data_IF_297496283597
#
_entry.id   IF_297496283597
#
_cell.length_a   1.000
_cell.length_b   1.000
_cell.length_c   1.000
_cell.angle_alpha   90.00
_cell.angle_beta   90.00
_cell.angle_gamma   90.00
#
_symmetry.space_group_name_H-M   'P 1'
#
loop_
_entity.id
_entity.type
_entity.pdbx_description
1 polymer ?
#
# COMPACT_ATOMS: atom_id res chain seq x y z
N UNK A 1 -16.08 -0.08 16.31
CA UNK A 1 -16.99 1.05 17.06
C UNK A 1 -17.04 2.01 16.53
N UNK A 2 -17.45 2.98 16.21
CA UNK A 2 -17.49 4.29 15.95
C UNK A 2 -16.41 5.75 17.34
N UNK A 3 -15.08 5.51 16.76
CA UNK A 3 -14.62 6.48 17.98
C UNK A 3 -14.80 7.97 17.92
N UNK A 4 -14.76 8.89 16.64
CA UNK A 4 -15.41 9.91 16.34
C UNK A 4 -16.49 10.47 15.92
N UNK A 5 -16.68 11.33 15.94
CA UNK A 5 -18.46 12.18 15.04
C UNK A 5 -18.23 12.22 13.78
N UNK A 6 -16.67 12.01 12.95
CA UNK A 6 -16.44 12.12 11.92
C UNK A 6 -16.84 10.84 11.53
N UNK A 7 -16.71 9.45 12.14
CA UNK A 7 -16.92 8.11 11.57
C UNK A 7 -18.87 7.97 11.70
N UNK A 8 -19.47 8.83 12.04
CA UNK A 8 -20.83 8.45 12.49
C UNK A 8 -21.26 8.52 11.14
N UNK A 9 -22.60 7.50 11.47
CA UNK A 9 -23.71 7.10 9.98
C UNK A 9 -24.15 8.71 10.26
N UNK A 10 -24.81 9.51 11.47
CA UNK A 10 -26.02 10.21 11.62
C UNK A 10 -25.22 11.55 11.64
N UNK A 11 -23.88 11.67 11.78
CA UNK A 11 -23.27 12.88 12.17
C UNK A 11 -21.89 13.20 11.28
N UNK A 12 -21.37 12.54 10.39
CA UNK A 12 -20.49 12.70 9.77
C UNK A 12 -20.57 13.82 8.67
N UNK A 13 -22.17 14.02 8.29
CA UNK A 13 -22.43 15.46 7.38
C UNK A 13 -22.14 16.67 7.63
N UNK A 14 -22.54 16.92 9.26
CA UNK A 14 -22.55 18.26 10.15
C UNK A 14 -20.80 18.27 11.25
N UNK A 15 -20.26 17.42 11.06
CA UNK A 15 -18.94 17.44 11.35
C UNK A 15 -17.23 16.85 10.81
N UNK A 16 -17.86 16.53 10.05
CA UNK A 16 -16.76 15.63 8.64
C UNK A 16 -17.07 16.19 7.87
N UNK A 17 -15.49 16.31 6.54
CA UNK A 17 -15.47 16.40 5.47
C UNK A 17 -15.26 14.80 4.92
N UNK A 18 -16.30 15.15 3.63
CA UNK A 18 -15.99 13.82 3.05
C UNK A 18 -14.69 13.58 2.35
N UNK A 19 -14.17 14.85 1.75
CA UNK A 19 -13.16 14.46 0.88
C UNK A 19 -12.02 14.08 1.67
N UNK A 20 -12.01 14.79 3.02
CA UNK A 20 -10.76 14.65 3.48
C UNK A 20 -10.53 13.51 4.43
N UNK A 21 -11.92 12.49 4.48
CA UNK A 21 -12.57 11.27 4.92
C UNK A 21 -11.59 10.21 3.83
N UNK A 22 -12.26 10.71 2.65
CA UNK A 22 -11.23 9.55 1.65
C UNK A 22 -10.35 9.79 0.93
N UNK A 23 -9.52 10.79 1.61
CA UNK A 23 -7.50 10.44 1.88
C UNK A 23 -7.08 10.13 2.84
N UNK A 24 -7.43 10.12 3.40
CA UNK A 24 -7.23 9.27 5.32
C UNK A 24 -7.67 7.77 5.61
N UNK A 25 -8.34 7.32 4.29
CA UNK A 25 -9.61 6.18 4.51
C UNK A 25 -8.21 5.19 4.66
N UNK A 26 -8.50 3.49 4.96
CA UNK A 26 -7.43 2.49 5.08
C UNK A 26 -7.05 2.19 3.83
N UNK A 27 -8.01 2.21 2.18
CA UNK A 27 -8.18 1.91 1.06
C UNK A 27 -7.09 3.03 0.94
N UNK A 28 -6.99 4.51 0.59
CA UNK A 28 -5.87 5.35 0.43
C UNK A 28 -4.95 5.39 0.99
N UNK A 29 -4.62 5.35 2.11
CA UNK A 29 -3.44 4.72 3.09
C UNK A 29 -2.54 3.38 2.18
N UNK A 30 -3.24 2.33 1.98
CA UNK A 30 -2.60 1.16 1.28
C UNK A 30 -2.28 1.80 -0.07
N UNK A 31 -3.15 2.33 -0.82
CA UNK A 31 -2.86 2.51 -2.30
C UNK A 31 -1.95 3.54 -2.21
N UNK A 32 -1.61 4.68 -1.10
CA UNK A 32 -0.44 5.27 -1.38
C UNK A 32 0.81 4.93 -1.14
N UNK A 33 0.96 3.62 -0.28
CA UNK A 33 1.91 2.79 -0.12
C UNK A 33 2.77 2.15 -1.20
N UNK A 34 1.39 1.74 -2.21
CA UNK A 34 1.71 1.12 -3.12
C UNK A 34 2.16 1.71 -4.23
N UNK A 35 1.59 2.94 -4.78
CA UNK A 35 1.86 3.93 -5.17
C UNK A 35 3.30 4.40 -5.12
N UNK A 36 4.00 4.17 -4.06
CA UNK A 36 5.03 4.60 -3.48
C UNK A 36 5.91 3.60 -4.00
N UNK A 37 5.94 2.48 -3.38
CA UNK A 37 6.80 1.37 -3.54
C UNK A 37 7.27 1.14 -5.44
N UNK A 38 6.03 1.27 -6.18
CA UNK A 38 5.89 1.41 -7.74
C UNK A 38 7.11 2.34 -7.55
N UNK A 39 6.92 3.02 -7.60
CA UNK A 39 6.99 4.47 -7.84
C UNK A 39 9.08 4.28 -7.32
N UNK A 40 9.43 3.69 -6.02
CA UNK A 40 10.69 3.36 -5.70
C UNK A 40 11.12 2.07 -6.71
N UNK A 41 10.55 1.07 -7.19
CA UNK A 41 11.26 0.14 -8.08
C UNK A 41 11.41 0.75 -9.23
N UNK A 42 9.98 1.49 -9.73
CA UNK A 42 11.22 2.58 -10.71
C UNK A 42 12.14 3.08 -11.12
N UNK A 43 12.01 4.23 -10.18
CA UNK A 43 13.47 4.83 -10.03
C UNK A 43 14.70 3.82 -10.04
N UNK A 44 15.09 2.65 -9.26
CA UNK A 44 15.62 1.84 -9.36
C UNK A 44 15.90 1.35 -10.61
N UNK A 45 14.62 0.90 -11.39
CA UNK A 45 15.40 0.22 -12.32
C UNK A 45 15.79 1.11 -13.86
N UNK A 46 15.05 2.54 -13.53
CA UNK A 46 16.14 3.66 -14.42
C UNK A 46 17.89 3.42 -14.08
N UNK A 47 18.39 3.59 -12.37
CA UNK A 47 19.25 3.75 -11.96
C UNK A 47 19.71 1.84 -12.05
N UNK A 48 19.38 0.98 -12.95
CA UNK A 48 20.09 -0.08 -12.66
C UNK A 48 20.17 -1.07 -11.25
N UNK A 49 20.09 -0.83 -10.45
CA UNK A 49 19.75 -1.18 -9.23
C UNK A 49 19.37 -2.56 -8.78
N UNK A 50 18.31 -2.75 -10.12
CA UNK A 50 17.58 -3.70 -9.49
C UNK A 50 16.89 -4.07 -11.51
N UNK A 51 16.59 -5.33 -11.56
CA UNK A 51 16.37 -5.82 -13.02
C UNK A 51 15.26 -4.69 -13.52
N UNK A 52 15.57 -4.37 -14.87
CA UNK A 52 14.43 -3.39 -15.48
C UNK A 52 12.71 -4.19 -15.77
N UNK A 53 12.74 -5.48 -16.07
CA UNK A 53 12.13 -6.25 -16.02
C UNK A 53 11.23 -6.18 -14.92
N UNK A 54 11.97 -6.25 -13.93
CA UNK A 54 11.16 -6.42 -12.34
C UNK A 54 10.61 -5.27 -11.80
N UNK A 55 11.72 -4.00 -12.87
CA UNK A 55 11.06 -2.72 -12.20
C UNK A 55 9.66 -2.37 -12.61
N UNK A 56 9.88 -2.68 -14.11
CA UNK A 56 8.37 -2.66 -14.83
C UNK A 56 7.60 -3.12 -14.48
N UNK A 57 7.57 -4.25 -14.33
CA UNK A 57 6.50 -5.33 -13.07
C UNK A 57 5.76 -5.05 -12.30
N UNK A 58 6.62 -4.33 -11.26
CA UNK A 58 6.31 -3.95 -10.02
C UNK A 58 5.72 -2.49 -10.16
N UNK A 59 6.21 -1.82 -10.96
CA UNK A 59 5.70 -0.01 -11.20
C UNK A 59 3.73 -0.70 -11.65
N UNK A 60 3.68 -1.46 -12.85
CA UNK A 60 2.34 -1.77 -13.34
C UNK A 60 1.78 -2.02 -12.49
N UNK A 61 2.28 -3.31 -11.45
CA UNK A 61 1.76 -4.41 -10.43
C UNK A 61 0.70 -2.86 -9.33
N UNK A 62 1.66 -2.01 -9.05
CA UNK A 62 1.74 -1.18 -8.15
C UNK A 62 0.50 -0.23 -8.44
N UNK A 63 0.10 -0.11 -10.15
CA UNK A 63 -0.79 0.57 -10.36
C UNK A 63 -1.91 -0.29 -10.82
N UNK A 64 -2.10 -1.33 -10.92
CA UNK A 64 -3.53 -2.21 -10.88
C UNK A 64 -3.97 -3.25 -9.81
N UNK A 65 -2.87 -3.68 -9.24
CA UNK A 65 -3.55 -4.22 -7.70
C UNK A 65 -4.15 -3.75 -6.29
N UNK A 66 -5.17 -4.65 -6.11
CA UNK A 66 -5.88 -3.99 -4.75
C UNK A 66 -5.25 -4.88 -3.98
N UNK A 67 -5.20 -4.18 -2.58
CA UNK A 67 -4.82 -4.85 -1.59
C UNK A 67 -6.27 -4.74 -0.16
N UNK A 68 -6.50 -5.23 0.42
CA UNK A 68 -7.16 -4.96 1.43
C UNK A 68 -6.42 -5.13 2.66
N UNK A 69 -6.75 -3.46 3.19
CA UNK A 69 -6.40 -3.42 4.47
C UNK A 69 -6.71 -4.12 5.83
N UNK A 70 -7.97 -4.79 5.49
CA UNK A 70 -8.22 -5.41 6.38
C UNK A 70 -7.32 -6.76 7.01
N UNK A 71 -6.37 -7.63 5.91
CA UNK A 71 -5.68 -8.30 6.01
C UNK A 71 -4.33 -7.55 6.47
N UNK A 72 -3.98 -6.36 7.14
CA UNK A 72 -2.39 -6.10 8.16
C UNK A 72 -2.75 -6.00 9.09
N UNK A 73 -4.31 -6.39 10.10
CA UNK A 73 -4.06 -5.70 11.00
C UNK A 73 -3.51 -6.36 12.11
N UNK A 74 -3.48 -7.84 12.00
CA UNK A 74 -3.02 -8.81 13.10
C UNK A 74 -1.48 -8.47 12.94
N UNK A 75 -0.77 -8.20 11.67
CA UNK A 75 0.60 -7.84 11.72
C UNK A 75 1.02 -6.54 12.51
N UNK A 76 0.24 -5.52 12.02
CA UNK A 76 0.32 -4.56 12.68
C UNK A 76 0.42 -4.16 14.16
N UNK A 77 -0.30 -5.34 14.76
CA UNK A 77 -0.84 -5.74 16.22
C UNK A 77 0.10 -6.21 16.95
N UNK A 78 1.10 -7.18 16.22
CA UNK A 78 2.45 -7.78 17.11
C UNK A 78 3.87 -6.48 16.58
N UNK A 79 3.65 -5.91 15.12
CA UNK A 79 5.24 -5.50 14.58
C UNK A 79 5.04 -3.53 14.99
N UNK A 80 3.88 -3.06 15.15
CA UNK A 80 3.20 -1.81 15.47
C UNK A 80 3.54 -0.58 13.94
N UNK A 81 4.10 -1.61 13.14
CA UNK A 81 4.08 -1.20 11.38
C UNK A 81 2.98 -1.91 10.30
N UNK A 82 2.66 -1.61 9.37
CA UNK A 82 1.64 -2.29 8.37
C UNK A 82 2.73 -2.54 7.26
N UNK A 83 3.93 -2.08 7.12
CA UNK A 83 4.65 -2.34 5.98
C UNK A 83 5.41 -3.45 5.89
N UNK A 84 5.73 -4.47 6.64
CA UNK A 84 6.19 -6.09 6.35
C UNK A 84 4.97 -6.55 5.69
N UNK A 85 3.93 -6.68 6.61
CA UNK A 85 2.65 -7.21 5.86
C UNK A 85 2.28 -6.89 4.57
N UNK A 86 2.38 -5.38 4.57
CA UNK A 86 1.91 -4.83 3.03
C UNK A 86 3.00 -5.55 1.85
N UNK A 87 3.95 -5.63 2.04
CA UNK A 87 5.22 -6.33 0.99
C UNK A 87 4.68 -7.48 0.70
N UNK A 88 4.46 -8.46 2.24
CA UNK A 88 4.27 -9.88 2.05
C UNK A 88 3.00 -10.27 0.55
N UNK A 89 1.86 -9.46 1.49
CA UNK A 89 0.42 -9.44 0.44
C UNK A 89 0.62 -8.89 -0.87
N UNK A 90 1.50 -8.07 -1.31
CA UNK A 90 2.10 -7.36 -2.56
C UNK A 90 2.58 -8.28 -3.64
N UNK A 91 3.87 -8.95 -2.94
CA UNK A 91 4.36 -10.03 -3.24
C UNK A 91 3.81 -11.10 -3.89
N UNK A 92 3.15 -11.51 -2.52
CA UNK A 92 1.98 -12.55 -2.97
C UNK A 92 0.50 -12.20 -4.49
N UNK A 93 0.42 -11.21 -4.01
CA UNK A 93 -0.61 -10.48 -5.33
C UNK A 93 0.00 -10.28 -6.59
N UNK A 94 1.03 -9.91 -6.77
CA UNK A 94 2.15 -9.96 -7.95
C UNK A 94 1.93 -11.27 -9.02
N UNK A 95 1.64 -12.53 -8.45
CA UNK A 95 1.88 -13.93 -8.87
C UNK A 95 3.07 -13.85 -9.83
N UNK A 96 4.01 -13.54 -9.46
CA UNK A 96 5.67 -13.27 -10.05
C UNK A 96 6.55 -13.30 -10.04
N UNK A 97 7.35 -13.98 -9.00
CA UNK A 97 8.13 -13.88 -8.20
C UNK A 97 9.31 -14.16 -8.22
N UNK A 98 10.15 -14.23 -9.49
CA UNK A 98 10.83 -13.47 -10.26
C UNK A 98 11.34 -12.03 -9.90
N UNK A 99 9.87 -11.53 -10.32
CA UNK A 99 10.01 -9.55 -10.29
C UNK A 99 9.82 -9.20 -8.75
N UNK A 100 8.51 -10.19 -8.35
CA UNK A 100 8.65 -9.68 -7.14
C UNK A 100 9.68 -9.57 -5.47
N UNK A 101 10.62 -10.50 -6.13
CA UNK A 101 11.73 -10.39 -4.85
C UNK A 101 12.59 -9.27 -4.86
N UNK A 102 12.28 -8.33 -5.84
CA UNK A 102 12.83 -6.77 -5.92
C UNK A 102 11.86 -5.38 -4.97
N UNK A 103 10.74 -5.86 -5.26
CA UNK A 103 9.86 -5.32 -3.81
C UNK A 103 10.36 -4.11 -2.98
N UNK A 104 10.15 -3.39 -2.20
CA UNK A 104 10.68 -2.56 -1.15
C UNK A 104 12.78 -3.00 -1.09
N UNK A 105 13.08 -3.19 -2.11
CA UNK A 105 14.30 -3.33 -2.57
C UNK A 105 15.53 -2.28 -1.58
N UNK A 106 16.16 -2.50 -0.58
CA UNK A 106 17.03 -1.59 0.20
C UNK A 106 16.01 -0.64 0.55
N UNK A 107 15.10 -0.37 1.02
CA UNK A 107 13.96 0.28 1.63
C UNK A 107 13.55 -0.47 3.11
N UNK A 108 12.56 0.51 3.82
CA UNK A 108 12.72 -0.19 5.23
C UNK A 108 11.25 0.56 5.74
#
# INVERSE_FOLDING_TARGET
MTASPADSAIYRNLFGDADIARLFSDTAEVRAMMLALGALAKAQGAHGLIPETAATAIHRASMELQLDPGGLADSVARNAVPVPKLVEMFRDAMQAPDHAQFLHWGAT
#
